data_IF_257022451501
#
_entry.id   IF_257022451501
#
_cell.length_a   1.000
_cell.length_b   1.000
_cell.length_c   1.000
_cell.angle_alpha   90.00
_cell.angle_beta   90.00
_cell.angle_gamma   90.00
#
_symmetry.space_group_name_H-M   'P 1'
#
loop_
_entity.id
_entity.type
_entity.pdbx_description
1 polymer ?
#
# COMPACT_ATOMS: atom_id res chain seq x y z
N UNK A 1 5.68 -5.77 -23.15
CA UNK A 1 5.41 -5.36 -22.46
C UNK A 1 5.39 -4.48 -21.97
N UNK A 2 5.25 -4.78 -21.58
CA UNK A 2 4.86 -4.64 -21.13
C UNK A 2 5.21 -3.39 -20.34
N UNK A 3 4.43 -3.00 -20.50
CA UNK A 3 3.54 -2.37 -19.31
C UNK A 3 4.40 -2.11 -18.18
N UNK A 4 5.45 -2.56 -17.80
CA UNK A 4 5.76 -2.81 -17.04
C UNK A 4 7.19 -1.61 -16.72
N UNK A 5 6.81 -1.24 -17.61
CA UNK A 5 8.28 -0.19 -18.23
C UNK A 5 7.79 0.98 -16.88
N UNK A 6 6.86 1.32 -16.46
CA UNK A 6 6.51 2.18 -15.23
C UNK A 6 7.49 1.86 -14.47
N UNK A 7 7.87 0.57 -13.95
CA UNK A 7 8.43 0.30 -12.76
C UNK A 7 9.80 0.31 -12.81
N UNK A 8 9.88 0.41 -13.86
CA UNK A 8 11.87 1.00 -14.37
C UNK A 8 12.15 1.91 -14.41
N UNK A 9 10.89 3.44 -13.72
CA UNK A 9 11.52 4.64 -13.76
C UNK A 9 12.12 4.66 -12.22
N UNK A 10 12.94 5.10 -12.47
CA UNK A 10 13.51 5.58 -11.27
C UNK A 10 13.55 6.41 -10.18
N UNK A 11 12.39 7.19 -10.52
CA UNK A 11 11.55 8.48 -10.00
C UNK A 11 10.94 7.81 -8.72
N UNK A 12 10.45 6.74 -9.08
CA UNK A 12 9.64 6.29 -7.75
C UNK A 12 10.63 5.42 -7.30
N UNK A 13 10.05 5.58 -5.92
CA UNK A 13 11.21 4.42 -4.78
C UNK A 13 10.42 3.35 -4.40
N UNK A 14 9.43 3.36 -5.14
CA UNK A 14 8.31 1.89 -5.11
C UNK A 14 8.00 1.42 -6.51
N UNK A 15 7.50 0.22 -6.62
CA UNK A 15 7.17 -1.01 -7.95
C UNK A 15 5.43 -0.92 -7.87
N UNK A 16 4.81 -0.50 -8.73
CA UNK A 16 3.57 -0.63 -8.69
C UNK A 16 3.15 -1.12 -9.92
N UNK A 17 1.93 -1.73 -10.51
CA UNK A 17 1.67 -2.41 -11.82
C UNK A 17 0.29 -1.88 -11.80
N UNK A 18 -0.54 -0.88 -12.61
CA UNK A 18 -1.33 -0.63 -12.43
C UNK A 18 -2.89 -1.57 -13.08
N UNK A 19 -3.95 -2.16 -12.23
CA UNK A 19 -4.84 -3.21 -13.07
C UNK A 19 -5.93 -2.52 -13.34
N UNK A 20 -6.62 -2.54 -14.13
CA UNK A 20 -8.00 -1.96 -14.45
C UNK A 20 -9.32 -2.93 -13.43
N UNK A 21 -10.51 -2.04 -13.48
CA UNK A 21 -11.27 -2.34 -12.53
C UNK A 21 -10.96 -2.39 -11.08
N UNK A 22 -10.18 -1.95 -10.56
CA UNK A 22 -10.17 -1.44 -9.69
C UNK A 22 -9.41 -0.08 -9.43
N UNK A 23 -9.92 0.04 -8.08
CA UNK A 23 -9.48 1.83 -7.56
C UNK A 23 -8.26 2.21 -7.00
N UNK A 24 -8.19 3.39 -8.42
CA UNK A 24 -6.40 3.14 -8.48
C UNK A 24 -5.72 3.88 -6.74
N UNK A 25 -6.33 4.74 -6.38
CA UNK A 25 -5.99 5.27 -4.91
C UNK A 25 -5.94 3.87 -4.36
N UNK A 26 -6.46 2.67 -3.95
CA UNK A 26 -6.31 1.72 -3.28
C UNK A 26 -4.94 0.83 -3.45
N UNK A 27 -4.74 0.84 -4.84
CA UNK A 27 -3.52 0.03 -5.36
C UNK A 27 -2.50 1.12 -4.92
N UNK A 28 -2.35 2.33 -5.62
CA UNK A 28 -1.44 3.25 -5.01
C UNK A 28 -1.48 3.01 -3.43
N UNK A 29 -1.84 3.17 -2.78
CA UNK A 29 -1.84 2.73 -1.09
C UNK A 29 -1.21 1.89 -0.60
N UNK A 30 -1.74 0.41 -2.12
CA UNK A 30 -1.65 -0.88 -1.25
C UNK A 30 0.08 -0.97 -1.37
N UNK A 31 0.38 -0.60 -2.79
CA UNK A 31 1.83 -0.70 -3.17
C UNK A 31 2.73 0.15 -2.67
N UNK A 32 2.16 1.11 -1.65
CA UNK A 32 3.48 2.16 -0.94
C UNK A 32 3.24 1.59 0.60
N UNK A 33 2.61 0.72 0.46
CA UNK A 33 1.98 -0.10 2.28
C UNK A 33 3.19 -0.86 2.08
N UNK A 34 3.03 -1.99 0.90
CA UNK A 34 3.91 -2.84 0.86
C UNK A 34 5.45 -2.65 0.76
N UNK A 35 5.95 -1.38 0.20
CA UNK A 35 6.91 -1.16 0.07
C UNK A 35 7.63 -0.89 1.23
N UNK A 36 7.21 -0.10 2.05
CA UNK A 36 7.40 0.30 3.65
C UNK A 36 7.64 -0.91 4.41
N UNK A 37 6.61 -1.85 4.47
CA UNK A 37 6.84 -2.86 4.85
C UNK A 37 7.87 -3.86 4.40
N UNK A 38 8.04 -4.06 3.21
CA UNK A 38 9.04 -5.10 2.75
C UNK A 38 10.52 -4.42 3.08
N UNK A 39 10.28 -2.98 3.33
CA UNK A 39 11.76 -2.67 3.61
C UNK A 39 12.71 -1.76 2.15
N UNK A 40 11.45 -1.89 1.50
CA UNK A 40 11.86 -0.94 0.05
C UNK A 40 12.01 -0.17 -0.25
N UNK A 41 11.04 0.94 1.17
CA UNK A 41 11.58 2.11 1.43
C UNK A 41 11.60 2.02 2.79
N UNK A 42 12.27 3.11 3.65
CA UNK A 42 13.47 2.90 4.53
C UNK A 42 12.86 4.12 5.32
N UNK A 43 12.81 4.40 6.61
CA UNK A 43 12.30 5.44 7.46
C UNK A 43 13.76 6.41 7.11
N UNK A 44 12.57 7.61 7.04
CA UNK A 44 13.44 8.93 6.56
C UNK A 44 13.30 8.81 5.00
N UNK A 45 13.47 8.33 4.25
CA UNK A 45 13.29 8.08 2.64
C UNK A 45 12.49 9.33 2.36
N UNK A 46 13.01 9.99 1.31
CA UNK A 46 12.36 10.81 0.73
C UNK A 46 11.01 10.08 -0.36
N UNK A 47 9.97 10.60 -0.37
CA UNK A 47 8.95 10.27 -1.03
C UNK A 47 8.27 11.41 -2.03
N UNK A 48 8.38 10.75 -3.04
CA UNK A 48 7.39 11.97 -4.55
C UNK A 48 6.33 13.01 -3.67
N UNK A 49 6.46 14.01 -4.48
CA UNK A 49 5.55 15.37 -4.19
C UNK A 49 3.84 14.64 -4.76
N UNK A 50 3.14 15.26 -4.59
CA UNK A 50 1.66 15.11 -5.21
C UNK A 50 2.13 14.82 -6.80
N UNK A 51 2.71 16.42 -7.30
CA UNK A 51 3.14 16.22 -8.81
C UNK A 51 4.22 15.32 -9.38
N UNK A 52 5.04 14.65 -8.84
CA UNK A 52 5.46 13.62 -9.01
C UNK A 52 5.09 12.91 -9.14
N UNK A 53 4.01 11.88 -8.41
CA UNK A 53 3.24 10.59 -8.39
C UNK A 53 2.38 11.28 -9.53
N UNK A 54 1.65 12.18 -9.49
CA UNK A 54 0.65 12.11 -10.24
C UNK A 54 1.21 11.89 -11.75
N UNK A 55 2.15 13.14 -12.01
CA UNK A 55 3.23 12.70 -13.31
C UNK A 55 3.54 11.18 -13.86
N UNK A 56 4.28 10.58 -12.62
CA UNK A 56 5.24 9.44 -12.64
C UNK A 56 3.95 8.62 -13.34
N UNK A 57 2.69 8.57 -12.83
CA UNK A 57 2.02 7.14 -12.69
C UNK A 57 0.82 7.54 -13.29
N UNK A 58 0.95 8.76 -13.92
CA UNK A 58 -0.20 9.93 -14.84
C UNK A 58 -1.59 9.43 -14.27
N UNK A 59 -1.96 9.82 -13.20
CA UNK A 59 -3.40 10.06 -12.39
C UNK A 59 -3.47 11.02 -11.88
N UNK A 60 -4.34 11.33 -11.67
CA UNK A 60 -5.34 12.90 -11.32
C UNK A 60 -4.46 13.29 -10.16
N UNK A 61 -3.84 14.59 -10.06
CA UNK A 61 -3.56 15.21 -8.68
C UNK A 61 -4.36 15.34 -8.29
N UNK A 62 -5.86 15.13 -7.75
CA UNK A 62 -6.22 15.04 -6.75
C UNK A 62 -6.64 13.60 -5.97
N UNK A 63 -6.36 12.71 -6.73
CA UNK A 63 -6.00 11.44 -6.64
C UNK A 63 -4.36 11.13 -6.23
N UNK A 64 -3.56 11.55 -6.88
CA UNK A 64 -2.42 11.34 -5.57
C UNK A 64 -2.36 12.43 -4.02
N UNK A 65 -3.24 13.53 -3.86
CA UNK A 65 -2.95 13.84 -3.19
C UNK A 65 -3.90 13.15 -1.99
N UNK A 66 -4.93 12.53 -2.28
CA UNK A 66 -5.89 11.43 -1.40
C UNK A 66 -4.66 10.58 -0.86
N UNK A 67 -3.90 9.80 -2.05
CA UNK A 67 -3.06 8.67 -1.96
C UNK A 67 -2.10 9.27 -0.90
N UNK A 68 -1.55 10.45 -0.55
CA UNK A 68 -0.41 10.95 0.54
C UNK A 68 -1.51 11.08 1.94
N UNK A 69 -2.47 11.76 1.38
CA UNK A 69 -3.66 12.00 3.09
C UNK A 69 -3.58 10.78 3.21
N UNK A 70 -3.97 9.61 2.74
CA UNK A 70 -4.82 8.05 3.42
C UNK A 70 -3.32 8.32 4.25
N UNK A 71 -2.13 8.27 3.38
CA UNK A 71 -0.51 7.16 3.89
C UNK A 71 -0.06 7.98 5.03
N UNK A 72 -0.49 9.21 5.49
CA UNK A 72 0.03 10.06 6.25
C UNK A 72 -0.89 9.54 7.61
N UNK A 73 -2.08 9.82 6.85
CA UNK A 73 -2.88 9.23 8.21
C UNK A 73 -2.77 8.01 8.78
N UNK A 74 -2.09 7.17 7.83
CA UNK A 74 -1.62 5.68 8.47
C UNK A 74 -0.80 5.54 9.06
N UNK A 75 -0.21 6.46 9.39
CA UNK A 75 1.11 6.72 9.96
C UNK A 75 2.56 5.91 9.13
N UNK A 76 2.36 6.10 8.09
CA UNK A 76 3.41 5.68 6.97
C UNK A 76 4.04 6.43 6.50
N UNK A 77 4.11 7.64 6.18
CA UNK A 77 4.13 8.57 5.84
C UNK A 77 3.66 10.23 6.67
N UNK A 78 4.86 11.21 6.37
CA UNK A 78 5.13 12.24 7.32
C UNK A 78 5.28 13.36 6.45
N UNK A 79 4.74 14.49 6.64
CA UNK A 79 4.97 15.74 5.87
C UNK A 79 5.57 16.67 6.89
N UNK A 80 6.79 17.57 6.19
CA UNK A 80 7.09 18.75 7.16
C UNK A 80 7.04 19.55 6.43
N UNK A 81 6.95 20.90 6.85
CA UNK A 81 6.97 22.23 5.66
C UNK A 81 8.42 22.41 5.49
N UNK A 82 7.84 22.94 4.57
CA UNK A 82 9.65 23.35 3.23
C UNK A 82 10.59 22.48 3.47
N UNK A 83 10.57 20.98 4.02
CA UNK A 83 11.12 19.85 3.91
C UNK A 83 10.35 18.92 2.57
N UNK A 84 9.14 18.57 2.99
CA UNK A 84 8.54 18.42 1.91
C UNK A 84 7.90 16.37 2.78
N UNK A 85 7.34 15.53 2.15
CA UNK A 85 7.27 14.10 2.34
C UNK A 85 8.09 13.07 2.30
N UNK A 86 8.33 12.56 3.75
CA UNK A 86 9.18 11.94 3.96
C UNK A 86 8.76 10.16 4.69
N UNK A 87 9.01 8.87 4.49
CA UNK A 87 8.97 8.19 5.25
C UNK A 87 8.63 8.20 6.54
N UNK A 88 7.57 8.02 7.54
CA UNK A 88 7.99 7.81 8.75
C UNK A 88 8.46 6.41 9.26
N UNK A 89 8.90 7.00 10.91
CA UNK A 89 8.97 5.44 10.84
C UNK A 89 8.02 4.62 11.49
N UNK A 90 7.85 3.52 10.98
CA UNK A 90 6.82 2.65 11.24
C UNK A 90 7.34 1.18 12.26
N UNK A 91 6.22 1.40 13.31
CA UNK A 91 6.43 0.36 14.03
C UNK A 91 5.00 -0.14 14.76
N UNK A 92 4.46 -1.46 13.78
CA UNK A 92 3.91 -1.95 13.93
C UNK A 92 2.79 -2.11 15.25
N UNK A 93 3.73 -2.45 16.50
CA UNK A 93 3.69 -2.48 17.98
C UNK A 93 3.03 -0.88 18.32
N UNK A 94 3.80 -0.14 18.28
CA UNK A 94 3.14 1.61 17.75
C UNK A 94 2.12 1.89 17.55
N UNK A 95 1.54 1.44 16.46
CA UNK A 95 0.39 1.88 15.27
C UNK A 95 -0.47 1.41 16.18
N UNK A 96 -0.66 0.21 16.23
CA UNK A 96 -2.05 -0.98 16.16
C UNK A 96 -2.34 -1.31 17.85
N UNK A 97 -1.90 -0.67 19.12
CA UNK A 97 -2.84 -0.83 20.30
C UNK A 97 -3.01 -2.05 20.63
N UNK A 98 -3.80 -3.02 20.93
CA UNK A 98 -3.80 -4.04 21.23
C UNK A 98 -4.11 -4.82 20.24
N UNK A 99 -3.58 -6.26 20.24
CA UNK A 99 -3.65 -7.15 18.99
C UNK A 99 -5.12 -7.86 18.10
N UNK A 100 -5.85 -7.55 19.67
CA UNK A 100 -7.28 -8.01 18.94
C UNK A 100 -8.06 -6.68 18.10
N UNK A 101 -7.53 -5.35 18.44
CA UNK A 101 -7.98 -4.13 17.88
C UNK A 101 -6.97 -4.32 16.58
N UNK A 102 -5.75 -4.67 16.38
CA UNK A 102 -5.23 -4.75 15.36
C UNK A 102 -6.21 -6.03 14.30
N UNK A 103 -6.45 -7.21 14.71
CA UNK A 103 -7.22 -8.15 13.87
C UNK A 103 -8.44 -7.34 13.61
N UNK A 104 -8.97 -6.91 14.13
CA UNK A 104 -10.61 -6.14 13.98
C UNK A 104 -10.31 -4.93 12.93
N UNK A 105 -9.54 -4.66 12.78
CA UNK A 105 -9.20 -3.72 11.65
C UNK A 105 -9.00 -4.26 10.43
N UNK A 106 -8.75 -6.32 9.85
CA UNK A 106 -8.75 -6.49 9.06
C UNK A 106 -9.88 -7.26 9.10
N UNK A 107 -11.12 -7.45 10.16
CA UNK A 107 -11.89 -8.60 9.74
C UNK A 107 -13.02 -8.00 8.91
N UNK A 108 -13.11 -6.88 7.90
CA UNK A 108 -14.10 -6.75 6.58
C UNK A 108 -13.59 -7.53 5.65
N UNK A 109 -11.92 -6.99 5.49
CA UNK A 109 -10.79 -7.93 4.57
C UNK A 109 -10.87 -9.40 4.30
N UNK A 110 -11.01 -9.73 5.73
CA UNK A 110 -11.17 -11.41 6.21
C UNK A 110 -12.81 -12.02 5.51
N UNK A 111 -13.68 -11.17 5.71
CA UNK A 111 -15.15 -11.37 5.37
C UNK A 111 -15.06 -11.72 4.17
N UNK A 112 -14.88 -10.53 3.16
CA UNK A 112 -14.74 -10.53 2.03
C UNK A 112 -14.06 -11.44 1.30
N UNK A 113 -13.02 -12.09 1.85
CA UNK A 113 -12.21 -12.85 1.13
C UNK A 113 -12.74 -14.38 1.49
N UNK A 114 -13.21 -14.42 2.50
CA UNK A 114 -14.01 -15.61 3.24
C UNK A 114 -14.95 -15.99 2.18
N UNK A 115 -15.60 -14.90 1.73
CA UNK A 115 -16.79 -14.84 1.08
C UNK A 115 -16.14 -15.25 -0.53
N UNK A 116 -15.31 -15.03 -1.12
CA UNK A 116 -14.46 -15.09 -2.36
C UNK A 116 -14.13 -16.57 -2.41
N UNK A 117 -13.33 -17.06 -1.29
CA UNK A 117 -12.99 -18.31 -1.38
C UNK A 117 -14.13 -19.64 -1.58
N UNK A 118 -15.44 -18.64 -0.84
CA UNK A 118 -16.74 -19.69 -0.77
C UNK A 118 -17.09 -19.79 -2.26
N UNK A 119 -16.72 -18.67 -2.45
CA UNK A 119 -17.48 -18.40 -4.01
C UNK A 119 -17.02 -19.25 -5.10
N UNK A 120 -16.21 -19.54 -4.60
CA UNK A 120 -14.59 -20.29 -5.87
C UNK A 120 -14.42 -21.55 -5.39
N UNK A 121 -15.37 -22.21 -4.38
CA UNK A 121 -15.23 -23.31 -4.28
C UNK A 121 -14.05 -23.79 -3.05
N UNK A 122 -13.67 -22.81 -2.33
CA UNK A 122 -12.00 -22.93 -1.54
C UNK A 122 -12.43 -23.47 -0.70
N UNK A 123 -11.77 -24.09 0.63
CA UNK A 123 -11.77 -24.23 2.12
C UNK A 123 -10.70 -23.77 2.53
N UNK A 124 -10.69 -23.33 3.92
CA UNK A 124 -9.83 -22.54 4.73
C UNK A 124 -8.46 -22.96 4.27
N UNK A 125 -8.23 -24.62 3.82
CA UNK A 125 -6.93 -25.18 3.87
C UNK A 125 -5.83 -24.40 2.66
N UNK A 126 -6.53 -23.92 1.88
CA UNK A 126 -6.35 -23.29 0.55
C UNK A 126 -5.90 -21.85 0.58
N UNK A 127 -6.92 -21.27 1.80
CA UNK A 127 -6.65 -20.20 1.86
C UNK A 127 -5.25 -19.83 2.27
N UNK A 128 -4.88 -20.87 3.73
CA UNK A 128 -4.21 -20.80 4.47
C UNK A 128 -2.92 -20.74 3.63
N UNK A 129 -3.10 -21.93 2.96
CA UNK A 129 -1.67 -22.54 2.04
C UNK A 129 -1.50 -20.95 0.89
N UNK A 130 -1.93 -20.17 0.57
CA UNK A 130 -1.80 -19.25 -0.49
C UNK A 130 -1.56 -17.66 0.62
N UNK A 131 -2.16 -17.97 1.77
CA UNK A 131 -1.36 -16.43 2.63
C UNK A 131 0.02 -16.94 3.22
N UNK A 132 0.41 -18.36 3.67
CA UNK A 132 1.70 -18.57 3.67
C UNK A 132 2.58 -18.16 3.12
N UNK A 133 2.25 -18.44 1.52
CA UNK A 133 3.27 -18.43 0.43
C UNK A 133 3.26 -16.52 0.39
N UNK A 134 2.75 -15.85 0.75
CA UNK A 134 2.79 -14.67 0.42
C UNK A 134 3.25 -13.58 1.53
N UNK A 135 3.33 -14.41 2.84
CA UNK A 135 3.74 -14.13 4.32
C UNK A 135 5.31 -13.96 3.84
N UNK A 136 6.15 -13.06 3.81
CA UNK A 136 7.53 -12.87 4.32
C UNK A 136 7.79 -11.98 4.66
#
# INVERSE_FOLDING_TARGET
MTCTSVSSTPVLPFSITIRPGRALHDQVVFAVTKAVITGQLRSGDRFPSVRTLSQELKINPNTAQKVLTTLVERGLLETRPGIGTSVATWKPAALAGRRATRTDQLADQIERLVVDAKRLGLDVSDLVDAIRREWK
#
